data_IF_387089207756
#
_entry.id   IF_387089207756
#
_cell.length_a   1.000
_cell.length_b   1.000
_cell.length_c   1.000
_cell.angle_alpha   90.00
_cell.angle_beta   90.00
_cell.angle_gamma   90.00
#
_symmetry.space_group_name_H-M   'P 1'
#
loop_
_entity.id
_entity.type
_entity.pdbx_description
1 polymer ?
#
# COMPACT_ATOMS: atom_id res chain seq x y z
N UNK A 1 -10.98 6.16 -18.83
CA UNK A 1 -10.65 4.67 -18.59
C UNK A 1 -12.23 3.63 -19.40
N UNK A 2 -13.52 3.95 -18.21
CA UNK A 2 -14.64 3.35 -18.85
C UNK A 2 -15.43 3.77 -19.54
N UNK A 3 -15.17 4.76 -20.28
CA UNK A 3 -15.69 4.89 -21.93
C UNK A 3 -14.46 4.24 -22.92
N UNK A 4 -13.50 4.14 -22.57
CA UNK A 4 -12.55 3.05 -23.64
C UNK A 4 -13.01 1.54 -23.49
N UNK A 5 -13.23 1.50 -22.26
CA UNK A 5 -13.70 -0.19 -21.89
C UNK A 5 -14.80 -0.67 -23.05
N UNK A 6 -15.92 0.81 -22.45
CA UNK A 6 -17.39 0.33 -22.89
C UNK A 6 -16.99 0.16 -24.54
N UNK A 7 -16.37 1.10 -25.01
CA UNK A 7 -16.16 1.18 -27.09
C UNK A 7 -15.51 -0.24 -27.49
N UNK A 8 -14.44 -0.52 -26.22
CA UNK A 8 -13.76 -1.64 -26.91
C UNK A 8 -14.83 -3.15 -26.87
N UNK A 9 -15.53 -3.62 -25.58
CA UNK A 9 -16.68 -4.16 -25.64
C UNK A 9 -17.60 -4.06 -26.45
N UNK A 10 -18.26 -2.87 -27.12
CA UNK A 10 -19.05 -2.65 -28.55
C UNK A 10 -18.64 -3.04 -29.12
N UNK A 11 -17.31 -2.75 -29.52
CA UNK A 11 -16.79 -3.15 -30.97
C UNK A 11 -16.48 -4.87 -30.99
N UNK A 12 -16.12 -5.36 -29.32
CA UNK A 12 -16.10 -6.89 -29.69
C UNK A 12 -17.12 -7.29 -29.81
N UNK A 13 -18.17 -7.01 -29.08
CA UNK A 13 -19.76 -7.33 -29.72
C UNK A 13 -20.04 -7.43 -31.03
N UNK A 14 -19.95 -6.59 -31.52
CA UNK A 14 -20.49 -6.02 -32.85
C UNK A 14 -19.48 -7.32 -34.03
N UNK A 15 -20.41 -7.46 -35.08
CA UNK A 15 -20.26 -8.06 -36.42
C UNK A 15 -18.92 -7.28 -37.09
N UNK A 16 -17.76 -7.02 -36.61
CA UNK A 16 -16.97 -6.46 -37.73
C UNK A 16 -15.68 -7.62 -37.73
N UNK A 17 -14.84 -6.92 -38.46
CA UNK A 17 -13.91 -7.61 -39.28
C UNK A 17 -12.76 -7.97 -38.35
N UNK A 18 -12.53 -9.48 -38.68
CA UNK A 18 -11.02 -9.94 -37.66
C UNK A 18 -10.43 -9.05 -37.14
N UNK A 19 -9.33 -8.52 -38.32
CA UNK A 19 -8.33 -7.56 -38.05
C UNK A 19 -8.47 -6.71 -36.94
N UNK A 20 -9.60 -5.84 -37.20
CA UNK A 20 -10.00 -4.76 -36.79
C UNK A 20 -10.01 -5.37 -35.20
N UNK A 21 -10.64 -6.25 -34.27
CA UNK A 21 -11.03 -6.64 -33.19
C UNK A 21 -9.49 -6.99 -32.51
N UNK A 22 -8.85 -7.89 -33.35
CA UNK A 22 -7.17 -7.98 -32.90
C UNK A 22 -6.66 -6.83 -32.44
N UNK A 23 -6.79 -5.55 -33.73
CA UNK A 23 -5.75 -4.36 -32.95
C UNK A 23 -5.96 -4.03 -31.95
N UNK A 24 -7.64 -3.44 -31.79
CA UNK A 24 -8.12 -2.88 -30.62
C UNK A 24 -7.19 -3.86 -29.37
N UNK A 25 -7.31 -5.16 -29.62
CA UNK A 25 -6.78 -6.21 -28.60
C UNK A 25 -5.75 -5.79 -27.94
N UNK A 26 -4.69 -5.27 -29.41
CA UNK A 26 -3.41 -4.73 -28.98
C UNK A 26 -3.29 -3.59 -28.19
N UNK A 27 -4.08 -2.63 -28.97
CA UNK A 27 -3.91 -1.55 -28.13
C UNK A 27 -4.18 -1.24 -26.86
N UNK A 28 -5.50 -2.12 -26.68
CA UNK A 28 -6.09 -2.08 -24.90
C UNK A 28 -4.83 -2.79 -23.95
N UNK A 29 -4.08 -3.91 -24.43
CA UNK A 29 -3.02 -4.22 -24.20
C UNK A 29 -2.06 -3.13 -23.71
N UNK A 30 -1.78 -3.13 -24.60
CA UNK A 30 -0.57 -1.80 -24.62
C UNK A 30 -0.87 -0.84 -23.90
N UNK A 31 -2.05 -0.42 -23.80
CA UNK A 31 -2.61 0.85 -22.60
C UNK A 31 -2.49 0.38 -21.23
N UNK A 32 -2.99 -1.04 -21.74
CA UNK A 32 -2.96 -1.86 -20.05
C UNK A 32 -1.44 -1.08 -19.26
N UNK A 33 -0.47 -1.39 -19.95
CA UNK A 33 1.11 -1.35 -19.42
C UNK A 33 1.10 0.39 -19.43
N UNK A 34 0.92 1.14 -19.69
CA UNK A 34 0.64 2.48 -19.44
C UNK A 34 0.34 2.83 -18.42
N UNK A 35 -0.72 2.34 -17.80
CA UNK A 35 -1.84 2.78 -17.02
C UNK A 35 -1.44 2.79 -15.61
N UNK A 36 -0.51 2.22 -14.96
CA UNK A 36 0.23 2.56 -13.85
C UNK A 36 1.42 3.19 -13.90
N UNK A 37 2.30 2.39 -14.93
CA UNK A 37 3.29 3.36 -15.27
C UNK A 37 3.92 4.67 -15.65
N UNK A 38 2.62 4.97 -16.37
CA UNK A 38 2.98 6.30 -17.11
C UNK A 38 2.60 7.40 -16.17
N UNK A 39 1.61 7.12 -14.95
CA UNK A 39 1.82 7.86 -13.98
C UNK A 39 3.33 8.41 -12.97
N UNK A 40 3.70 6.80 -12.87
CA UNK A 40 4.78 6.51 -12.32
C UNK A 40 6.35 7.52 -12.98
N UNK A 41 6.07 7.50 -14.06
CA UNK A 41 7.26 8.54 -15.11
C UNK A 41 6.98 9.58 -14.57
N UNK A 42 5.78 10.13 -14.12
CA UNK A 42 5.80 12.10 -14.00
C UNK A 42 5.61 11.88 -12.52
N UNK A 43 6.22 10.98 -11.81
CA UNK A 43 6.42 11.85 -10.19
C UNK A 43 7.59 11.87 -10.45
N UNK A 44 8.56 13.02 -9.40
CA UNK A 44 9.81 13.59 -8.87
C UNK A 44 10.28 12.18 -8.59
N UNK A 45 9.39 10.95 -7.45
CA UNK A 45 10.12 10.27 -6.46
C UNK A 45 8.99 8.84 -6.63
N UNK A 46 9.57 8.23 -7.83
CA UNK A 46 8.22 7.17 -8.05
C UNK A 46 8.44 5.89 -6.86
N UNK A 47 7.50 5.51 -6.14
CA UNK A 47 7.62 4.50 -5.32
C UNK A 47 6.96 3.36 -6.52
N UNK A 48 8.48 2.61 -6.40
CA UNK A 48 8.42 1.13 -6.65
C UNK A 48 8.36 0.37 -5.46
N UNK A 49 6.49 -0.19 -5.54
CA UNK A 49 6.55 -1.06 -4.69
C UNK A 49 5.54 -2.11 -5.05
N UNK A 50 5.80 -3.73 -4.91
CA UNK A 50 5.06 -4.63 -5.61
C UNK A 50 3.46 -4.48 -4.96
N UNK A 51 3.16 -3.47 -3.98
CA UNK A 51 1.80 -3.00 -4.06
C UNK A 51 1.19 -2.26 -4.74
N UNK A 52 1.79 -1.86 -5.64
CA UNK A 52 1.13 -0.82 -6.52
C UNK A 52 1.16 -1.23 -7.71
N UNK A 53 1.19 -2.40 -7.69
CA UNK A 53 0.72 -3.63 -8.60
C UNK A 53 -0.69 -4.15 -8.46
N UNK A 54 -0.92 -4.31 -7.59
CA UNK A 54 -2.40 -5.16 -7.33
C UNK A 54 -3.38 -4.24 -7.85
N UNK A 55 -3.48 -2.59 -7.94
CA UNK A 55 -4.20 -2.34 -9.08
C UNK A 55 -4.51 -2.74 -10.35
N UNK A 56 -3.56 -3.44 -10.73
CA UNK A 56 -3.03 -3.52 -12.15
C UNK A 56 -3.98 -5.06 -12.39
N UNK A 57 -4.45 -5.94 -11.37
CA UNK A 57 -4.82 -7.42 -11.11
C UNK A 57 -6.75 -6.78 -12.03
N UNK A 58 -7.12 -5.56 -11.99
CA UNK A 58 -8.44 -5.30 -12.14
C UNK A 58 -8.31 -5.01 -13.82
N UNK A 59 -7.30 -4.42 -14.46
CA UNK A 59 -7.03 -3.87 -15.66
C UNK A 59 -6.25 -5.26 -16.28
N UNK A 60 -6.06 -5.75 -16.23
CA UNK A 60 -5.65 -7.66 -16.49
C UNK A 60 -6.90 -8.22 -16.65
N UNK A 61 -7.58 -7.88 -15.45
CA UNK A 61 -9.19 -8.94 -15.57
C UNK A 61 -9.87 -8.34 -16.84
N UNK A 62 -9.83 -7.13 -16.68
CA UNK A 62 -10.56 -6.48 -18.42
C UNK A 62 -9.99 -6.96 -19.51
N UNK A 63 -8.67 -6.46 -19.77
CA UNK A 63 -7.77 -7.13 -20.84
C UNK A 63 -8.17 -8.61 -21.21
N UNK A 64 -8.28 -9.33 -20.18
CA UNK A 64 -8.49 -10.74 -20.52
C UNK A 64 -10.09 -11.09 -20.81
N UNK A 65 -10.78 -10.65 -20.00
CA UNK A 65 -12.21 -10.62 -20.05
C UNK A 65 -12.42 -10.20 -22.24
N UNK A 66 -11.84 -9.46 -22.31
CA UNK A 66 -12.41 -8.73 -23.68
C UNK A 66 -11.46 -10.31 -24.76
N UNK A 67 -10.69 -10.52 -24.22
CA UNK A 67 -9.91 -11.97 -24.57
C UNK A 67 -10.92 -12.75 -25.21
N UNK A 68 -11.50 -13.03 -23.86
CA UNK A 68 -12.38 -14.25 -23.40
C UNK A 68 -13.51 -13.85 -24.56
N UNK A 69 -13.95 -12.68 -24.44
CA UNK A 69 -15.36 -12.42 -25.20
C UNK A 69 -14.89 -11.89 -27.10
N UNK A 70 -13.79 -12.14 -27.34
CA UNK A 70 -13.68 -11.89 -28.63
C UNK A 70 -13.45 -13.75 -29.51
N UNK A 71 -12.70 -14.27 -28.53
CA UNK A 71 -13.00 -15.67 -29.54
C UNK A 71 -13.66 -16.75 -29.09
N UNK A 72 -14.53 -17.28 -30.09
CA UNK A 72 -16.24 -18.14 -30.00
C UNK A 72 -15.95 -19.16 -28.79
N UNK A 73 -17.33 -20.06 -28.94
CA UNK A 73 -17.14 -21.34 -28.34
C UNK A 73 -16.33 -22.44 -28.13
N UNK A 74 -15.33 -22.48 -29.19
CA UNK A 74 -14.85 -23.56 -29.64
C UNK A 74 -13.47 -24.23 -28.33
N UNK A 75 -13.04 -22.92 -27.21
CA UNK A 75 -12.08 -23.59 -26.26
C UNK A 75 -12.36 -23.29 -25.03
N UNK A 76 -13.40 -23.91 -24.38
CA UNK A 76 -14.00 -24.17 -23.51
C UNK A 76 -12.57 -24.39 -22.09
N UNK A 77 -11.54 -25.28 -22.61
CA UNK A 77 -10.43 -25.37 -21.64
C UNK A 77 -9.73 -24.32 -21.12
N UNK A 78 -9.45 -23.67 -22.22
CA UNK A 78 -8.94 -22.29 -21.79
C UNK A 78 -9.84 -21.27 -20.87
N UNK A 79 -11.11 -21.43 -21.40
CA UNK A 79 -12.09 -20.42 -20.34
C UNK A 79 -11.70 -20.76 -19.26
N UNK A 80 -11.90 -22.17 -18.63
CA UNK A 80 -11.80 -22.80 -17.07
C UNK A 80 -10.25 -22.48 -16.85
N UNK A 81 -9.59 -22.44 -17.54
CA UNK A 81 -8.45 -22.01 -16.93
C UNK A 81 -7.71 -20.69 -16.64
N UNK A 82 -8.41 -19.41 -17.54
CA UNK A 82 -8.31 -18.37 -17.56
C UNK A 82 -9.31 -18.04 -16.46
N UNK A 83 -11.06 -18.49 -16.09
CA UNK A 83 -11.57 -18.06 -14.82
C UNK A 83 -10.86 -18.33 -13.77
N UNK A 84 -9.94 -19.62 -13.62
CA UNK A 84 -9.47 -19.87 -12.02
C UNK A 84 -8.18 -19.24 -11.96
N UNK A 85 -7.06 -18.54 -13.01
CA UNK A 85 -6.59 -17.73 -13.05
C UNK A 85 -7.09 -16.13 -12.57
N UNK A 86 -8.01 -15.95 -12.64
CA UNK A 86 -8.22 -14.50 -12.27
C UNK A 86 -9.25 -14.75 -11.07
N UNK A 87 -9.95 -16.06 -10.38
CA UNK A 87 -10.52 -16.19 -9.18
C UNK A 87 -9.02 -15.97 -8.26
N UNK A 88 -8.32 -16.68 -8.62
CA UNK A 88 -6.90 -16.33 -7.25
C UNK A 88 -6.40 -15.25 -7.40
N UNK A 89 -6.43 -14.56 -8.35
CA UNK A 89 -5.40 -13.44 -8.30
C UNK A 89 -6.73 -12.29 -7.66
N UNK A 90 -8.07 -12.46 -7.73
CA UNK A 90 -9.01 -11.44 -7.14
C UNK A 90 -8.53 -11.96 -5.50
N UNK A 91 -9.03 -13.37 -4.71
CA UNK A 91 -8.52 -13.79 -3.85
C UNK A 91 -7.47 -13.08 -3.16
N UNK A 92 -6.17 -13.08 -3.81
CA UNK A 92 -4.83 -12.71 -2.90
C UNK A 92 -5.04 -11.17 -3.15
N UNK A 93 -5.59 -10.29 -4.29
CA UNK A 93 -5.84 -9.20 -4.30
C UNK A 93 -6.84 -8.40 -3.00
N UNK A 94 -8.09 -9.27 -2.89
CA UNK A 94 -8.62 -9.21 -1.65
C UNK A 94 -8.24 -9.54 -0.21
N UNK A 95 -7.09 -10.50 0.06
CA UNK A 95 -6.81 -10.84 0.57
C UNK A 95 -5.18 -9.82 1.29
N UNK A 96 -4.69 -9.85 0.43
CA UNK A 96 -3.59 -8.35 0.92
C UNK A 96 -4.28 -6.95 0.95
N UNK A 97 -5.52 -6.48 0.11
CA UNK A 97 -6.00 -5.48 0.32
C UNK A 97 -6.77 -5.42 2.49
N UNK A 98 -7.07 -6.47 2.64
CA UNK A 98 -7.63 -6.70 3.81
C UNK A 98 -6.43 -6.37 4.96
N UNK A 99 -5.35 -7.29 5.06
CA UNK A 99 -3.79 -7.13 5.63
C UNK A 99 -2.80 -5.71 5.55
N UNK A 100 -3.29 -4.63 4.32
CA UNK A 100 -3.28 -3.71 4.79
C UNK A 100 -3.74 -2.64 5.40
N UNK A 101 -5.07 -2.81 5.13
CA UNK A 101 -6.16 -2.12 5.63
C UNK A 101 -6.21 -2.61 7.32
N UNK A 102 -5.91 -3.81 8.12
CA UNK A 102 -5.39 -4.12 8.99
C UNK A 102 -4.24 -3.44 9.56
N UNK A 103 -3.05 -3.34 8.68
CA UNK A 103 -2.15 -2.99 9.01
C UNK A 103 -2.82 -1.49 9.72
N UNK A 104 -3.20 -0.55 8.75
CA UNK A 104 -3.10 0.54 8.63
C UNK A 104 -4.22 1.37 10.14
N UNK A 105 -5.05 0.76 10.47
CA UNK A 105 -5.78 0.84 11.41
C UNK A 105 -5.19 0.37 12.96
N UNK A 106 -4.26 -0.46 12.56
CA UNK A 106 -3.14 -0.94 14.49
C UNK A 106 -2.13 0.71 14.04
N UNK A 107 -1.68 0.47 13.03
CA UNK A 107 -0.56 2.30 12.87
C UNK A 107 -1.46 3.33 13.34
N UNK A 108 -2.82 3.45 12.91
CA UNK A 108 -3.55 4.81 13.27
C UNK A 108 -3.58 4.51 14.95
N UNK A 109 -3.67 3.22 15.63
CA UNK A 109 -4.18 3.14 17.30
C UNK A 109 -2.69 3.14 17.35
N UNK A 110 -1.29 3.23 17.20
CA UNK A 110 -0.03 3.17 17.85
C UNK A 110 -0.04 4.59 17.42
N UNK A 111 -0.09 5.44 16.70
CA UNK A 111 0.08 7.14 16.71
C UNK A 111 -1.01 7.87 17.64
N UNK A 112 -1.97 7.64 17.60
CA UNK A 112 -2.83 7.72 19.15
C UNK A 112 -2.25 7.63 20.19
N UNK A 113 -1.98 6.12 20.43
CA UNK A 113 -1.57 5.69 21.94
C UNK A 113 -0.16 7.13 22.04
N UNK A 114 0.88 6.72 21.00
CA UNK A 114 2.12 7.95 20.71
C UNK A 114 1.81 9.47 21.77
N UNK A 115 0.74 9.68 20.69
CA UNK A 115 0.30 11.48 20.76
C UNK A 115 -0.39 11.41 22.17
N UNK A 116 -1.07 10.31 22.84
CA UNK A 116 -1.33 10.61 24.06
C UNK A 116 -0.74 10.05 24.97
N UNK A 117 0.72 9.55 24.72
CA UNK A 117 1.85 9.33 25.59
C UNK A 117 2.94 10.47 25.52
N UNK A 118 2.79 11.24 24.81
CA UNK A 118 3.59 12.75 24.48
C UNK A 118 2.93 13.63 25.77
N UNK A 119 1.56 13.91 25.85
CA UNK A 119 0.65 14.51 26.34
C UNK A 119 0.97 14.44 28.06
N UNK A 120 0.55 12.75 28.02
CA UNK A 120 0.39 12.23 29.62
C UNK A 120 1.52 12.36 30.48
N UNK A 121 2.75 12.23 29.73
CA UNK A 121 4.31 12.38 29.84
C UNK A 121 4.64 14.20 29.69
N UNK A 122 3.71 14.56 29.73
CA UNK A 122 4.33 15.96 29.14
C UNK A 122 5.76 16.38 28.35
N UNK A 123 5.80 15.57 27.31
CA UNK A 123 7.16 15.60 26.98
C UNK A 123 6.94 16.61 25.08
N UNK A 124 5.74 16.58 25.16
CA UNK A 124 5.65 17.36 23.70
C UNK A 124 5.57 19.01 24.05
N UNK A 125 5.60 20.06 25.18
CA UNK A 125 5.57 20.98 25.12
C UNK A 125 6.99 21.90 24.53
N UNK A 126 8.28 21.25 24.48
CA UNK A 126 9.29 21.52 24.59
C UNK A 126 10.18 21.05 23.09
N UNK A 127 9.32 20.22 22.45
CA UNK A 127 9.48 19.48 21.05
C UNK A 127 9.12 20.06 19.79
N UNK A 128 9.58 20.09 18.98
CA UNK A 128 9.26 20.65 17.32
C UNK A 128 9.32 19.33 16.46
N UNK A 129 10.14 18.56 16.36
CA UNK A 129 10.44 17.34 16.30
C UNK A 129 10.13 16.31 16.90
N UNK A 130 9.87 15.20 15.91
CA UNK A 130 9.75 13.71 16.39
C UNK A 130 10.54 12.75 14.96
N UNK A 131 11.25 11.88 16.28
CA UNK A 131 12.06 10.75 15.03
C UNK A 131 11.67 9.47 15.65
N UNK A 132 11.68 8.67 14.29
CA UNK A 132 11.21 6.99 14.77
C UNK A 132 12.31 6.57 14.36
N UNK A 133 12.70 5.49 15.58
CA UNK A 133 13.62 4.39 15.34
C UNK A 133 13.10 3.11 15.23
N UNK A 134 13.73 2.03 13.98
CA UNK A 134 12.89 0.85 13.75
C UNK A 134 11.96 1.55 13.38
N UNK A 135 10.82 0.17 13.04
CA UNK A 135 9.68 0.06 12.35
C UNK A 135 8.99 -0.58 13.75
N UNK A 136 7.51 -0.19 13.25
CA UNK A 136 6.42 -1.18 13.80
C UNK A 136 6.68 -2.40 13.77
N UNK A 137 5.72 -3.36 14.75
CA UNK A 137 5.34 -4.43 14.38
C UNK A 137 4.07 -4.69 13.29
N UNK A 138 4.52 -6.09 12.96
CA UNK A 138 2.76 -6.04 12.28
C UNK A 138 1.76 -6.82 13.60
N UNK A 139 0.80 -6.52 12.96
CA UNK A 139 -0.37 -6.88 13.56
C UNK A 139 -0.74 -8.53 13.82
N UNK A 140 -0.77 -8.99 15.04
CA UNK A 140 -0.68 -10.77 15.34
C UNK A 140 -1.82 -11.52 13.76
N UNK A 141 -2.80 -10.75 13.16
CA UNK A 141 -3.22 -11.44 12.46
C UNK A 141 -2.29 -11.28 10.84
N UNK A 142 -1.57 -10.50 10.69
CA UNK A 142 -0.87 -10.30 9.78
C UNK A 142 0.88 -11.30 9.51
N UNK A 143 0.96 -11.50 11.44
CA UNK A 143 2.22 -12.06 11.33
C UNK A 143 1.93 -13.42 11.24
N UNK A 144 0.54 -14.03 11.77
CA UNK A 144 0.16 -15.33 11.04
C UNK A 144 0.21 -15.71 9.92
N UNK A 145 -0.36 -14.61 8.57
CA UNK A 145 -0.80 -14.46 7.10
C UNK A 145 0.92 -14.36 6.79
N UNK A 146 1.65 -13.66 6.90
CA UNK A 146 3.51 -13.43 7.03
C UNK A 146 3.74 -14.96 7.02
N UNK A 147 3.93 -15.23 8.36
CA UNK A 147 4.11 -16.92 8.50
C UNK A 147 3.56 -17.73 7.56
N UNK A 148 2.72 -18.14 7.11
CA UNK A 148 2.20 -18.73 6.16
C UNK A 148 2.53 -18.48 4.83
N UNK A 149 2.19 -17.24 4.63
CA UNK A 149 2.43 -16.56 3.63
C UNK A 149 3.58 -15.58 3.28
N UNK A 150 5.11 -15.36 2.97
CA UNK A 150 6.32 -14.87 3.18
C UNK A 150 5.87 -13.67 1.89
N UNK A 151 5.02 -14.03 0.82
CA UNK A 151 5.32 -12.58 -0.08
C UNK A 151 4.01 -11.49 0.61
N UNK A 152 3.48 -11.92 1.88
CA UNK A 152 2.91 -11.13 2.11
C UNK A 152 2.90 -9.78 2.78
N UNK A 153 4.81 -10.03 3.56
CA UNK A 153 5.51 -9.52 3.94
C UNK A 153 5.68 -8.02 2.68
N UNK A 154 5.80 -8.39 1.90
CA UNK A 154 6.47 -7.36 0.73
C UNK A 154 5.52 -6.31 0.56
N UNK A 155 3.62 -6.90 0.57
CA UNK A 155 2.40 -6.63 0.28
C UNK A 155 2.30 -5.73 0.86
N UNK A 156 2.41 -5.83 2.56
CA UNK A 156 1.85 -5.40 3.86
C UNK A 156 2.84 -3.88 4.34
N UNK A 157 2.53 -2.76 3.70
CA UNK A 157 3.70 -1.70 4.14
C UNK A 157 3.33 -1.67 5.60
N UNK A 158 4.85 -0.99 6.17
CA UNK A 158 4.72 -0.98 7.59
C UNK A 158 5.20 0.67 7.49
N UNK A 159 4.16 1.69 7.84
CA UNK A 159 4.56 3.07 7.36
C UNK A 159 5.06 4.03 8.68
N UNK A 160 5.02 3.31 9.59
CA UNK A 160 5.46 4.46 10.89
C UNK A 160 7.21 4.16 10.86
N UNK A 161 7.76 4.58 10.13
CA UNK A 161 9.49 4.60 10.51
C UNK A 161 9.57 5.95 10.11
N UNK A 162 11.25 6.12 10.19
CA UNK A 162 11.65 7.69 9.15
C UNK A 162 12.28 7.89 8.39
N UNK A 163 11.92 6.72 7.30
CA UNK A 163 12.86 6.96 6.42
C UNK A 163 11.30 6.97 4.89
N UNK A 164 10.31 7.18 5.30
CA UNK A 164 8.88 7.32 4.93
C UNK A 164 8.04 8.95 5.19
N UNK A 165 8.06 9.47 4.48
CA UNK A 165 6.75 11.15 4.56
C UNK A 165 5.29 10.42 5.03
N UNK A 166 5.07 9.15 4.57
CA UNK A 166 3.28 8.59 5.75
C UNK A 166 3.96 8.59 6.75
N UNK A 167 4.54 8.23 7.52
CA UNK A 167 4.77 8.19 9.33
C UNK A 167 4.01 9.55 9.66
N UNK A 168 5.05 11.04 9.31
CA UNK A 168 4.29 12.26 9.00
C UNK A 168 2.90 12.63 8.85
N UNK A 169 2.56 11.78 7.58
CA UNK A 169 1.36 12.38 7.35
C UNK A 169 0.18 11.42 8.22
N UNK A 170 0.95 10.31 8.92
CA UNK A 170 -0.38 9.63 9.64
C UNK A 170 -0.49 10.58 11.27
N UNK A 171 1.22 10.78 11.35
CA UNK A 171 0.93 12.05 12.89
C UNK A 171 0.15 13.26 12.94
N UNK A 172 0.13 13.84 11.52
CA UNK A 172 -0.27 14.73 11.20
C UNK A 172 -2.39 14.52 11.17
N UNK A 173 -2.70 13.51 10.73
CA UNK A 173 -3.89 13.13 11.09
C UNK A 173 -4.80 13.39 12.43
N UNK A 174 -4.11 13.53 13.76
CA UNK A 174 -4.10 13.47 15.14
C UNK A 174 -3.18 14.88 15.60
N UNK A 175 -5.04 16.00 15.90
CA UNK A 175 -4.51 17.36 16.46
C UNK A 175 -3.26 17.31 17.08
N UNK A 176 -3.02 16.77 18.15
CA UNK A 176 -1.93 17.06 18.84
C UNK A 176 -0.70 16.39 18.42
N UNK A 177 -0.54 15.74 17.07
CA UNK A 177 0.47 15.50 16.65
C UNK A 177 1.24 16.14 15.33
N UNK A 178 -0.16 16.62 15.13
CA UNK A 178 -0.10 17.53 14.14
C UNK A 178 1.38 18.73 13.88
N UNK A 179 1.69 18.97 15.11
CA UNK A 179 2.52 20.74 15.04
C UNK A 179 4.21 19.54 14.81
N UNK A 180 4.21 18.55 14.68
CA UNK A 180 5.76 17.65 15.10
C UNK A 180 6.31 17.54 13.37
N UNK A 181 7.22 17.65 13.44
CA UNK A 181 8.01 17.46 11.69
C UNK A 181 8.77 16.31 12.02
N UNK A 182 9.28 15.25 11.23
CA UNK A 182 9.60 14.00 11.13
C UNK A 182 11.27 15.15 11.41
N UNK A 183 11.96 14.21 12.08
CA UNK A 183 13.32 14.16 11.94
C UNK A 183 14.52 13.47 11.55
N UNK A 184 14.92 13.91 10.50
CA UNK A 184 15.96 13.18 9.53
C UNK A 184 17.60 12.93 9.71
N UNK A 185 18.24 14.00 10.58
CA UNK A 185 19.35 13.61 11.23
C UNK A 185 19.20 12.44 12.09
N UNK A 186 20.48 12.07 12.39
CA UNK A 186 20.76 10.91 13.25
C UNK A 186 20.13 11.54 14.80
N UNK A 187 20.16 10.65 15.68
CA UNK A 187 19.95 10.95 17.20
C UNK A 187 21.18 10.21 17.83
N UNK A 188 21.83 10.49 18.60
CA UNK A 188 22.50 9.41 19.77
C UNK A 188 21.78 10.12 20.86
N UNK A 189 21.05 8.37 21.11
CA UNK A 189 20.38 8.21 22.52
C UNK A 189 21.50 8.03 23.85
N UNK A 190 21.81 8.80 24.70
CA UNK A 190 22.37 9.10 26.08
C UNK A 190 21.13 8.30 26.68
N UNK A 191 21.82 7.74 28.29
CA UNK A 191 21.34 7.41 29.52
C UNK A 191 20.48 8.24 29.70
N UNK A 192 19.02 7.88 30.24
CA UNK A 192 17.96 8.46 30.58
C UNK A 192 16.75 9.34 29.43
N UNK A 193 17.37 8.85 28.51
CA UNK A 193 16.33 9.58 27.53
C UNK A 193 14.98 9.25 27.26
N UNK A 194 14.63 7.52 27.76
CA UNK A 194 13.40 6.91 27.61
C UNK A 194 12.63 7.47 29.01
N UNK A 195 11.60 7.93 28.78
CA UNK A 195 9.99 8.37 29.86
C UNK A 195 9.13 7.40 30.09
N UNK A 196 9.01 6.31 28.99
CA UNK A 196 8.22 5.37 29.31
C UNK A 196 8.36 4.65 28.19
N UNK A 197 7.59 3.23 28.75
CA UNK A 197 7.82 1.91 27.66
C UNK A 197 6.85 0.92 28.06
N UNK A 198 6.22 0.47 26.61
CA UNK A 198 4.87 -0.20 27.14
C UNK A 198 5.96 -1.67 25.67
N UNK A 199 4.86 -2.94 25.54
CA UNK A 199 5.37 -3.53 24.90
C UNK A 199 5.76 -3.38 23.14
N UNK A 200 5.31 -2.46 23.18
CA UNK A 200 5.54 -2.11 21.28
C UNK A 200 6.89 -0.68 21.18
N UNK A 201 6.66 -0.24 21.97
CA UNK A 201 7.52 0.71 21.96
C UNK A 201 8.08 1.65 23.33
N UNK A 202 9.21 1.92 23.49
CA UNK A 202 10.02 3.07 24.05
C UNK A 202 9.71 4.40 23.56
N UNK A 203 9.14 5.83 24.05
CA UNK A 203 9.24 7.17 24.14
C UNK A 203 10.05 7.80 24.77
N UNK A 204 10.42 8.92 24.41
CA UNK A 204 11.77 9.95 25.29
C UNK A 204 11.84 11.22 24.82
N UNK A 205 12.48 11.87 25.33
CA UNK A 205 13.18 13.09 24.53
C UNK A 205 14.06 13.13 24.81
N UNK A 206 15.05 13.84 23.20
CA UNK A 206 16.36 14.03 23.25
C UNK A 206 16.59 15.20 22.31
N UNK A 207 17.08 16.78 23.72
CA UNK A 207 16.52 18.11 22.58
C UNK A 207 15.78 18.40 22.44
N UNK A 208 15.21 18.55 21.55
CA UNK A 208 13.77 19.18 21.16
C UNK A 208 13.30 18.16 19.77
N UNK A 209 13.73 17.04 20.47
CA UNK A 209 13.32 15.49 19.32
C UNK A 209 12.19 14.72 20.12
N UNK A 210 11.09 14.52 20.32
CA UNK A 210 10.70 13.43 20.74
C UNK A 210 11.63 12.33 19.92
N UNK A 211 11.41 11.06 20.67
CA UNK A 211 11.69 9.92 20.13
C UNK A 211 11.15 8.59 20.21
N UNK A 212 10.77 7.74 19.57
CA UNK A 212 9.84 6.62 19.59
C UNK A 212 10.91 5.58 19.10
N UNK A 213 10.80 4.83 19.89
CA UNK A 213 12.20 3.35 19.30
C UNK A 213 11.24 2.70 19.31
N UNK A 214 10.64 1.60 18.47
CA UNK A 214 10.12 0.13 18.26
C UNK A 214 10.83 -0.94 19.32
N UNK A 215 10.52 -1.50 19.99
CA UNK A 215 10.92 -2.64 20.13
C UNK A 215 11.39 -3.37 19.35
#
# INVERSE_FOLDING_TARGET
VVSFLIIVLRILLSEQNKAMRITLLAVSLLASLFFIIGPMLLLNSPIYAARVLIGMGGFMFFCCYSMYSAFGDKKLIFRIYFSFVLLMSTFFSYGAYHSINAQFKFEENIVNRISQDIQFFGIGNNAEYIKFIGVEPYTSTNENIIKKHPIMEILIPRIINNDWMWSGVLMQRNPFSKKFKLYTNHVTLNDGWEKSRNDVYSIGLVGETIVVRFN
#
